data_IF_082362872164
#
_entry.id   IF_082362872164
#
_cell.length_a   1.000
_cell.length_b   1.000
_cell.length_c   1.000
_cell.angle_alpha   90.00
_cell.angle_beta   90.00
_cell.angle_gamma   90.00
#
_symmetry.space_group_name_H-M   'P 1'
#
loop_
_entity.id
_entity.type
_entity.pdbx_description
1 polymer ?
#
# COMPACT_ATOMS: atom_id res chain seq x y z
N UNK A 1 -13.60 22.89 15.04
CA UNK A 1 -14.16 21.85 14.16
C UNK A 1 -13.93 20.21 14.98
N UNK A 2 -14.50 19.25 15.64
CA UNK A 2 -15.09 18.43 15.90
C UNK A 2 -13.83 17.95 14.63
N UNK A 3 -13.05 16.56 15.08
CA UNK A 3 -12.09 15.83 14.64
C UNK A 3 -13.56 14.82 13.26
N UNK A 4 -12.97 15.14 11.77
CA UNK A 4 -13.63 14.56 10.95
C UNK A 4 -13.79 13.12 11.47
N UNK A 5 -14.82 12.36 11.03
CA UNK A 5 -14.61 11.20 11.11
C UNK A 5 -13.37 10.52 10.33
N UNK A 6 -12.98 9.24 11.06
CA UNK A 6 -11.57 9.19 10.56
C UNK A 6 -12.45 8.14 9.42
N UNK A 7 -11.82 8.48 8.10
CA UNK A 7 -11.83 8.18 6.39
C UNK A 7 -11.53 6.39 6.46
N UNK A 8 -10.57 6.13 7.14
CA UNK A 8 -9.84 5.23 7.71
C UNK A 8 -11.12 3.90 7.15
N UNK A 9 -10.70 2.46 6.72
CA UNK A 9 -10.98 1.29 6.77
C UNK A 9 -10.44 0.45 7.65
N UNK A 10 -11.59 -0.24 8.76
CA UNK A 10 -10.89 -0.98 9.13
C UNK A 10 -10.53 -2.55 8.24
N UNK A 11 -9.66 -3.21 8.56
CA UNK A 11 -9.63 -4.74 8.00
C UNK A 11 -9.38 -5.90 9.06
N UNK A 12 -10.40 -6.97 8.18
CA UNK A 12 -10.13 -8.23 9.16
C UNK A 12 -9.91 -9.17 8.25
N UNK A 13 -9.09 -10.34 8.54
CA UNK A 13 -8.45 -11.20 7.84
C UNK A 13 -8.43 -12.51 9.07
N UNK A 14 -9.41 -13.53 8.52
CA UNK A 14 -9.47 -14.49 9.51
C UNK A 14 -9.12 -15.99 8.25
N UNK A 15 -8.37 -17.00 9.19
CA UNK A 15 -8.20 -18.37 8.55
C UNK A 15 -7.44 -18.37 7.00
N UNK A 16 -6.88 -17.40 6.20
CA UNK A 16 -7.13 -17.17 4.75
C UNK A 16 -6.02 -17.98 4.43
N UNK A 17 -6.27 -18.91 3.49
CA UNK A 17 -5.66 -19.71 3.29
C UNK A 17 -5.43 -19.92 1.30
N UNK A 18 -4.36 -20.19 0.87
CA UNK A 18 -4.34 -20.22 -0.61
C UNK A 18 -3.49 -21.05 -1.23
N UNK A 19 -3.76 -21.85 -2.22
CA UNK A 19 -2.68 -22.95 -2.77
C UNK A 19 -2.82 -22.73 -4.42
N UNK A 20 -1.37 -23.18 -5.15
CA UNK A 20 -1.49 -22.70 -6.57
C UNK A 20 -0.74 -24.32 -6.51
N UNK A 21 -1.93 -25.15 -7.82
CA UNK A 21 -1.25 -26.68 -8.19
C UNK A 21 -1.34 -27.36 -7.14
N UNK A 22 -1.99 -27.13 -5.65
CA UNK A 22 -1.79 -28.46 -4.58
C UNK A 22 -0.65 -27.66 -3.38
N UNK A 23 0.32 -26.54 -3.97
CA UNK A 23 1.26 -26.31 -3.12
C UNK A 23 0.77 -25.28 -2.16
N UNK A 24 0.56 -24.97 -0.95
CA UNK A 24 0.07 -23.75 -0.50
C UNK A 24 0.92 -22.57 0.02
N UNK A 25 0.74 -21.56 -0.57
CA UNK A 25 1.16 -20.46 -0.72
C UNK A 25 1.07 -19.39 0.47
N UNK A 26 -0.54 -19.48 0.88
CA UNK A 26 -0.79 -18.72 2.07
C UNK A 26 -1.56 -19.76 3.15
N UNK A 27 -2.12 -19.70 4.33
CA UNK A 27 -2.25 -21.08 5.47
C UNK A 27 -2.14 -19.87 6.23
N UNK A 28 -4.00 -20.15 6.69
CA UNK A 28 -3.89 -19.75 8.13
C UNK A 28 -3.81 -18.39 8.74
N UNK A 29 -3.64 -17.49 7.56
CA UNK A 29 -3.45 -15.81 7.19
C UNK A 29 -4.63 -15.23 8.39
N UNK A 30 -4.02 -14.50 9.59
CA UNK A 30 -5.33 -13.63 10.18
C UNK A 30 -4.13 -12.33 10.22
N UNK A 31 -4.92 -11.17 10.34
CA UNK A 31 -4.06 -9.64 10.44
C UNK A 31 -5.82 -8.65 10.69
N UNK A 32 -5.23 -7.87 11.69
CA UNK A 32 -6.71 -7.15 11.97
C UNK A 32 -5.16 -5.88 11.82
N UNK A 33 -6.09 -5.01 11.08
CA UNK A 33 -5.98 -3.57 10.80
C UNK A 33 -7.02 -2.54 10.91
N UNK A 34 -6.45 -1.36 12.57
CA UNK A 34 -7.41 -0.17 12.91
C UNK A 34 -7.49 0.61 11.09
N UNK A 35 -8.32 1.55 11.54
CA UNK A 35 -9.19 2.87 10.82
C UNK A 35 -8.19 3.61 10.95
N UNK A 36 -7.71 3.86 9.37
CA UNK A 36 -6.70 5.24 9.98
C UNK A 36 -5.28 4.68 10.16
N UNK A 37 -4.44 3.59 10.66
CA UNK A 37 -3.52 3.27 11.04
C UNK A 37 -2.70 2.49 9.92
N UNK A 38 -1.12 2.74 9.44
CA UNK A 38 -0.56 2.14 8.66
C UNK A 38 0.25 0.57 9.41
N UNK A 39 -0.41 -0.20 8.70
CA UNK A 39 0.46 -1.84 8.83
C UNK A 39 1.40 -2.46 8.04
N UNK A 40 2.28 -2.62 8.24
CA UNK A 40 3.62 -3.10 7.01
C UNK A 40 3.95 -4.36 7.70
N UNK A 41 3.56 -4.95 6.23
CA UNK A 41 3.96 -6.60 6.03
C UNK A 41 4.91 -6.58 5.72
N UNK A 42 6.16 -7.18 6.68
CA UNK A 42 7.53 -7.45 6.58
C UNK A 42 7.83 -9.06 6.04
N UNK A 43 8.73 -9.40 4.80
CA UNK A 43 8.83 -10.84 4.69
C UNK A 43 9.87 -10.73 3.51
N UNK A 44 10.54 -12.14 3.15
CA UNK A 44 11.63 -12.22 2.24
C UNK A 44 10.86 -12.42 1.05
N UNK A 45 11.68 -12.15 0.00
CA UNK A 45 10.91 -12.47 -1.64
C UNK A 45 10.57 -13.78 -1.89
N UNK A 46 9.08 -13.82 -2.04
CA UNK A 46 8.93 -15.97 -2.40
C UNK A 46 7.62 -15.69 -1.13
N UNK A 47 7.33 -14.90 -0.03
CA UNK A 47 7.41 -14.84 1.30
C UNK A 47 6.00 -15.85 1.05
N UNK A 48 5.07 -14.93 0.40
CA UNK A 48 3.41 -14.82 -0.41
C UNK A 48 2.71 -13.19 -0.01
N UNK A 49 3.81 -12.39 0.25
CA UNK A 49 3.13 -11.00 0.35
C UNK A 49 2.39 -10.25 -1.10
N UNK A 50 2.62 -10.57 -1.86
CA UNK A 50 2.05 -9.82 -3.09
C UNK A 50 1.16 -10.80 -3.56
N UNK A 51 0.56 -12.13 -3.18
CA UNK A 51 -0.34 -13.00 -2.90
C UNK A 51 -1.69 -12.56 -1.86
N UNK A 52 -0.40 -12.27 -0.87
CA UNK A 52 -1.89 -12.34 0.21
C UNK A 52 -2.55 -10.60 -0.34
N UNK A 53 -1.80 -9.68 -0.81
CA UNK A 53 -1.52 -8.21 -1.24
C UNK A 53 -3.69 -7.73 -2.50
N UNK A 54 -2.73 -9.03 -3.54
CA UNK A 54 -3.42 -9.59 -3.95
C UNK A 54 -4.76 -9.77 -4.01
N UNK A 55 -5.12 -10.61 -2.80
CA UNK A 55 -6.69 -11.03 -1.91
C UNK A 55 -7.15 -9.94 -0.82
N UNK A 56 -6.43 -9.23 -0.50
CA UNK A 56 -7.16 -7.95 0.16
C UNK A 56 -7.66 -6.82 -0.78
N UNK A 57 -7.13 -6.86 -1.61
CA UNK A 57 -7.51 -6.06 -2.95
C UNK A 57 -8.59 -6.15 -3.85
N UNK A 58 -9.01 -7.39 -3.69
CA UNK A 58 -10.23 -8.61 -4.30
C UNK A 58 -9.48 -8.76 -5.83
N UNK A 59 -8.36 -9.01 -5.68
CA UNK A 59 -8.03 -9.53 -7.47
C UNK A 59 -7.89 -10.85 -7.23
N UNK A 60 -7.89 -11.65 -6.34
CA UNK A 60 -7.84 -13.29 -6.25
C UNK A 60 -8.47 -13.21 -4.70
N UNK A 61 -9.63 -14.51 -5.57
CA UNK A 61 -10.23 -14.96 -4.14
C UNK A 61 -10.10 -16.07 -3.54
N UNK A 62 -9.61 -16.13 -2.16
CA UNK A 62 -9.19 -17.20 -1.22
C UNK A 62 -10.06 -18.55 -1.33
N UNK A 63 -9.02 -19.85 -1.24
CA UNK A 63 -9.47 -20.68 -0.84
C UNK A 63 -10.56 -21.10 0.41
N UNK A 64 -9.49 -20.48 1.35
CA UNK A 64 -10.43 -20.77 2.80
C UNK A 64 -10.05 -19.68 3.18
N UNK A 65 -11.32 -19.20 4.29
CA UNK A 65 -11.26 -18.28 5.64
C UNK A 65 -12.25 -16.73 4.79
N UNK A 66 -11.71 -15.58 5.33
CA UNK A 66 -12.73 -14.39 5.01
C UNK A 66 -11.97 -13.12 5.22
N UNK A 67 -11.86 -12.24 4.35
CA UNK A 67 -11.49 -10.74 4.71
C UNK A 67 -12.55 -10.01 4.39
N UNK A 68 -12.74 -9.00 5.68
CA UNK A 68 -13.79 -8.11 6.07
C UNK A 68 -13.04 -6.74 5.97
N UNK A 69 -13.77 -5.38 5.49
CA UNK A 69 -13.85 -4.31 5.89
C UNK A 69 -15.27 -3.70 6.33
N UNK A 70 -14.60 -3.35 6.85
CA UNK A 70 -15.84 -2.75 8.46
C UNK A 70 -16.96 -3.57 8.53
N UNK A 71 -16.62 -4.60 9.00
CA UNK A 71 -17.18 -5.61 9.14
C UNK A 71 -18.09 -6.50 8.36
N UNK A 72 -17.83 -5.73 6.43
CA UNK A 72 -18.24 -6.65 5.90
C UNK A 72 -17.26 -7.64 4.72
N UNK A 73 -17.77 -8.38 4.17
CA UNK A 73 -17.12 -9.38 3.55
C UNK A 73 -16.88 -8.32 2.05
N UNK A 74 -15.64 -8.36 1.09
CA UNK A 74 -15.63 -7.77 0.31
C UNK A 74 -16.47 -8.08 -1.16
N UNK A 75 -16.76 -9.54 -0.72
CA UNK A 75 -17.63 -10.25 -1.97
C UNK A 75 -18.55 -9.41 -1.93
N UNK A 76 -19.08 -9.03 -1.32
CA UNK A 76 -20.83 -7.87 -1.18
C UNK A 76 -20.32 -6.97 -2.21
N UNK A 77 -21.35 -6.44 -3.53
CA UNK A 77 -21.31 -5.76 -4.13
C UNK A 77 -21.17 -4.25 -3.46
N UNK A 78 -21.80 -3.89 -1.84
CA UNK A 78 -22.46 -2.85 -1.14
C UNK A 78 -21.07 -2.25 -0.49
N UNK A 79 -19.95 -3.46 -0.73
CA UNK A 79 -18.93 -2.85 -0.08
C UNK A 79 -17.65 -2.26 -1.22
N UNK A 80 -17.84 -3.30 -2.37
CA UNK A 80 -17.14 -2.20 -3.55
C UNK A 80 -17.33 -0.64 -3.69
N UNK A 81 -19.18 -0.83 -3.89
CA UNK A 81 -19.36 0.49 -3.48
C UNK A 81 -18.95 1.09 -2.48
N UNK A 82 -18.80 1.03 -2.02
CA UNK A 82 -18.80 1.83 -0.15
C UNK A 82 -17.41 2.64 0.23
N UNK A 83 -16.42 1.68 -0.29
CA UNK A 83 -15.26 1.71 0.02
C UNK A 83 -14.07 1.79 -1.18
N UNK A 84 -14.00 3.23 -0.97
CA UNK A 84 -12.87 3.27 -2.10
C UNK A 84 -11.53 2.85 -1.35
N UNK A 85 -10.77 1.93 -2.31
CA UNK A 85 -9.62 1.44 -2.62
C UNK A 85 -8.64 2.00 -3.38
N UNK A 86 -7.28 2.10 -3.02
CA UNK A 86 -6.57 2.43 -4.12
C UNK A 86 -5.00 1.26 -4.06
N UNK A 87 -4.62 0.97 -4.49
CA UNK A 87 -3.35 0.08 -4.85
C UNK A 87 -1.88 1.15 -5.72
N UNK A 88 -0.63 0.61 -4.92
CA UNK A 88 0.67 1.81 -5.73
C UNK A 88 1.17 0.38 -5.57
N UNK A 89 1.56 0.05 -6.90
CA UNK A 89 2.38 -1.48 -7.62
C UNK A 89 3.20 -0.63 -7.56
N UNK A 90 4.77 -1.73 -7.59
CA UNK A 90 6.09 -1.50 -7.14
C UNK A 90 6.58 -1.11 -8.36
N UNK A 91 6.50 -1.09 -10.07
CA UNK A 91 6.66 -0.28 -10.26
C UNK A 91 6.07 1.08 -11.06
N UNK A 92 5.36 1.44 -10.56
CA UNK A 92 4.04 2.62 -10.07
C UNK A 92 2.96 2.46 -10.82
N UNK A 93 3.16 1.35 -11.86
CA UNK A 93 1.59 0.90 -13.13
C UNK A 93 1.39 2.17 -13.69
N UNK A 94 2.46 3.30 -14.32
CA UNK A 94 1.59 4.38 -14.99
C UNK A 94 1.89 3.49 -16.36
N UNK A 95 0.63 3.99 -16.64
CA UNK A 95 0.19 3.94 -18.38
C UNK A 95 1.06 4.43 -19.44
N UNK A 96 2.52 3.95 -19.92
CA UNK A 96 3.21 4.71 -21.10
C UNK A 96 2.53 5.47 -21.79
N UNK A 97 1.54 5.39 -22.58
CA UNK A 97 0.79 6.18 -23.47
C UNK A 97 -0.14 7.88 -23.05
N UNK A 98 -0.10 7.51 -21.67
CA UNK A 98 -0.59 9.00 -21.50
C UNK A 98 0.58 9.68 -20.01
N UNK A 99 0.40 11.02 -20.47
CA UNK A 99 0.72 12.28 -19.50
C UNK A 99 0.62 11.54 -18.09
N UNK A 100 0.99 12.39 -16.86
CA UNK A 100 1.08 12.46 -15.55
C UNK A 100 -0.26 12.95 -15.29
N UNK A 101 -0.93 13.92 -15.89
CA UNK A 101 -2.32 14.63 -15.70
C UNK A 101 -3.47 13.28 -15.58
N UNK A 102 -2.92 12.74 -17.02
CA UNK A 102 -4.49 12.18 -17.78
C UNK A 102 -3.64 10.27 -17.16
N UNK A 103 -2.87 10.09 -16.50
CA UNK A 103 -2.49 8.81 -15.44
C UNK A 103 -3.89 9.02 -14.17
N UNK A 104 -3.53 9.89 -13.98
CA UNK A 104 -4.32 10.33 -12.63
C UNK A 104 -5.67 10.78 -13.04
N UNK A 105 -6.17 11.00 -14.00
CA UNK A 105 -7.55 11.44 -14.20
C UNK A 105 -8.59 10.26 -14.69
N UNK A 106 -7.74 8.89 -14.61
CA UNK A 106 -7.99 7.91 -16.01
C UNK A 106 -9.40 7.60 -15.02
N UNK A 107 -9.29 6.94 -14.01
CA UNK A 107 -9.97 6.14 -12.94
C UNK A 107 -11.36 7.58 -12.75
N UNK A 108 -11.06 8.80 -12.43
CA UNK A 108 -11.96 9.73 -11.84
C UNK A 108 -12.95 9.91 -13.71
N UNK A 109 -12.21 9.76 -14.62
CA UNK A 109 -13.25 9.56 -16.12
C UNK A 109 -13.98 8.69 -16.31
N UNK A 110 -13.53 7.23 -16.05
CA UNK A 110 -13.75 5.90 -16.87
C UNK A 110 -15.26 5.18 -15.54
N UNK A 111 -14.42 5.52 -14.51
CA UNK A 111 -15.36 4.72 -13.00
C UNK A 111 -16.62 5.90 -12.35
N UNK A 112 -15.93 7.11 -12.30
CA UNK A 112 -16.34 8.34 -11.59
C UNK A 112 -17.80 9.18 -12.26
N UNK A 113 -17.18 8.48 -13.86
CA UNK A 113 -17.80 9.50 -14.83
C UNK A 113 -17.60 11.17 -14.42
N UNK A 114 -16.79 11.56 -13.78
CA UNK A 114 -16.86 13.10 -13.73
C UNK A 114 -16.48 13.72 -15.56
N UNK A 115 -16.78 14.71 -15.39
CA UNK A 115 -16.62 16.17 -16.58
C UNK A 115 -14.93 16.36 -16.50
N UNK A 116 -14.24 17.11 -18.12
CA UNK A 116 -13.18 17.27 -17.69
C UNK A 116 -13.35 18.31 -16.45
N UNK A 117 -14.20 19.50 -16.13
CA UNK A 117 -14.13 20.89 -15.53
C UNK A 117 -13.95 19.83 -13.48
N UNK A 118 -14.52 19.12 -13.77
CA UNK A 118 -14.35 18.15 -11.99
C UNK A 118 -13.41 17.77 -12.33
N UNK A 119 -12.57 17.31 -13.04
CA UNK A 119 -11.08 16.24 -12.67
C UNK A 119 -10.19 17.36 -13.13
N UNK A 120 -10.26 18.23 -13.79
CA UNK A 120 -8.77 18.90 -13.57
C UNK A 120 -8.40 19.43 -12.24
N UNK A 121 -9.49 19.95 -11.49
CA UNK A 121 -8.85 20.60 -10.09
C UNK A 121 -8.55 19.51 -9.35
N UNK A 122 -9.23 18.03 -9.20
CA UNK A 122 -8.55 17.08 -8.70
C UNK A 122 -7.57 16.77 -8.53
N UNK A 123 -7.06 16.51 -10.33
CA UNK A 123 -5.72 16.04 -10.42
C UNK A 123 -4.66 17.09 -9.87
N UNK A 124 -4.77 18.34 -10.12
CA UNK A 124 -3.85 19.17 -9.74
C UNK A 124 -3.82 19.37 -8.62
N UNK A 125 -4.75 18.78 -7.70
CA UNK A 125 -4.79 18.90 -5.70
C UNK A 125 -4.19 17.47 -6.03
N UNK A 126 -4.09 16.83 -6.74
CA UNK A 126 -3.17 15.46 -6.11
C UNK A 126 -2.00 15.02 -6.38
N UNK A 127 -1.57 16.38 -8.26
CA UNK A 127 -0.25 16.40 -8.42
C UNK A 127 0.58 17.40 -6.90
N UNK A 128 -0.31 18.15 -6.44
CA UNK A 128 0.27 19.01 -5.47
C UNK A 128 0.58 18.29 -4.21
N UNK A 129 0.09 17.56 -3.75
CA UNK A 129 0.08 17.01 -2.62
C UNK A 129 0.97 15.93 -2.94
N UNK A 130 1.88 15.21 -3.75
CA UNK A 130 2.46 14.56 -3.68
C UNK A 130 4.27 15.66 -3.63
N UNK A 131 3.83 17.23 -3.95
CA UNK A 131 5.16 17.43 -3.67
C UNK A 131 5.66 17.57 -5.39
N UNK A 132 4.69 17.27 -6.30
CA UNK A 132 5.18 17.58 -8.19
C UNK A 132 4.52 18.80 -8.37
N UNK A 133 5.17 19.34 -9.08
CA UNK A 133 4.58 20.85 -9.99
C UNK A 133 3.62 20.84 -10.83
N UNK A 134 2.41 21.09 -11.13
CA UNK A 134 1.60 21.32 -11.89
C UNK A 134 1.65 21.65 -13.38
N UNK A 135 2.84 23.23 -13.15
CA UNK A 135 2.75 23.69 -14.58
C UNK A 135 3.88 22.95 -15.24
N UNK A 136 4.88 22.17 -14.84
CA UNK A 136 5.97 21.31 -15.55
C UNK A 136 5.77 19.64 -15.39
N UNK A 137 5.09 19.79 -14.66
CA UNK A 137 5.34 18.36 -14.60
C UNK A 137 3.74 17.21 -15.19
N UNK A 138 2.70 18.15 -15.07
CA UNK A 138 1.29 17.68 -15.33
C UNK A 138 1.61 17.12 -16.62
N UNK A 139 1.95 17.60 -17.96
CA UNK A 139 1.92 17.05 -19.30
C UNK A 139 3.32 15.87 -19.53
N UNK A 140 4.30 15.86 -17.95
CA UNK A 140 5.23 14.85 -18.68
C UNK A 140 4.74 13.57 -19.09
N UNK A 141 5.71 12.89 -19.46
CA UNK A 141 5.47 11.34 -20.31
C UNK A 141 6.22 10.79 -19.21
N UNK A 142 5.27 9.26 -18.61
CA UNK A 142 5.99 8.23 -17.69
C UNK A 142 7.32 8.00 -17.71
N UNK A 143 7.89 8.29 -19.15
CA UNK A 143 9.43 7.97 -20.18
C UNK A 143 10.37 8.81 -19.12
N UNK A 144 9.81 10.81 -19.02
CA UNK A 144 10.77 11.63 -18.86
C UNK A 144 10.32 11.95 -17.29
N UNK A 145 10.10 10.79 -16.62
CA UNK A 145 10.36 10.65 -15.19
C UNK A 145 11.18 10.27 -14.50
N UNK A 146 11.68 10.37 -13.55
CA UNK A 146 12.49 10.06 -12.22
C UNK A 146 11.63 8.61 -11.52
N UNK A 147 12.84 7.55 -11.44
CA UNK A 147 12.10 6.69 -10.28
C UNK A 147 11.21 6.85 -9.17
N UNK A 148 11.84 7.84 -8.56
CA UNK A 148 10.94 8.63 -7.52
C UNK A 148 9.75 9.19 -7.74
N UNK A 149 9.67 10.57 -9.10
CA UNK A 149 8.77 10.80 -9.61
C UNK A 149 7.24 10.01 -10.19
N UNK A 150 8.13 8.81 -10.59
CA UNK A 150 7.04 7.62 -11.28
C UNK A 150 5.94 7.15 -9.89
N UNK A 151 6.63 7.20 -8.93
CA UNK A 151 6.02 6.69 -7.55
C UNK A 151 5.28 7.44 -6.72
N UNK A 152 5.39 9.03 -6.76
CA UNK A 152 4.65 9.98 -6.35
C UNK A 152 3.52 10.20 -7.42
N UNK A 153 3.58 10.27 -8.50
CA UNK A 153 2.87 10.04 -9.60
C UNK A 153 1.49 9.27 -9.20
N UNK A 154 2.14 7.62 -9.16
CA UNK A 154 1.43 6.36 -8.62
C UNK A 154 0.81 6.74 -7.08
N UNK A 155 1.10 7.65 -6.19
CA UNK A 155 0.48 7.95 -5.11
C UNK A 155 -0.77 9.19 -5.40
N UNK A 156 -0.41 9.70 -5.97
CA UNK A 156 -1.12 11.22 -6.38
C UNK A 156 -2.42 10.17 -7.04
N UNK A 157 -2.23 9.22 -8.08
CA UNK A 157 -3.67 8.67 -8.71
C UNK A 157 -3.81 7.85 -8.06
N UNK A 158 -3.53 7.68 -6.71
CA UNK A 158 -3.98 6.74 -5.59
C UNK A 158 -5.39 7.83 -4.77
N UNK A 159 -4.44 8.57 -4.61
CA UNK A 159 -5.33 10.20 -3.85
C UNK A 159 -6.63 10.78 -4.50
N UNK A 160 -6.33 10.71 -5.48
CA UNK A 160 -7.31 11.33 -6.78
C UNK A 160 -9.02 11.04 -6.34
N UNK A 161 -8.87 9.47 -5.87
CA UNK A 161 -10.39 8.88 -5.55
C UNK A 161 -10.64 9.15 -4.63
N UNK A 162 -9.37 9.79 -3.26
CA UNK A 162 -10.08 9.86 -2.09
C UNK A 162 -10.73 8.70 -1.45
N UNK A 163 -9.43 8.17 -1.28
CA UNK A 163 -9.82 6.71 -0.94
C UNK A 163 -9.78 6.25 0.55
N UNK A 164 -10.81 5.25 1.18
CA UNK A 164 -10.38 5.17 2.48
C UNK A 164 -9.56 3.97 3.19
N UNK A 165 -8.62 3.50 1.70
CA UNK A 165 -7.56 2.62 2.51
C UNK A 165 -6.92 2.24 0.88
N UNK A 166 -5.29 2.47 1.13
CA UNK A 166 -4.68 2.24 0.27
C UNK A 166 -3.33 1.22 0.55
N UNK A 167 -2.73 0.70 -0.25
CA UNK A 167 -2.43 -0.69 -0.73
C UNK A 167 -1.08 -0.35 -1.50
N UNK A 168 0.39 -0.79 -0.86
CA UNK A 168 1.36 -0.10 -1.04
C UNK A 168 2.41 -1.63 -1.59
N UNK A 169 2.68 -1.78 -2.58
CA UNK A 169 3.60 -3.07 -3.01
C UNK A 169 5.20 -2.64 -3.55
N UNK A 170 5.74 -2.80 -2.43
CA UNK A 170 7.26 -2.22 -2.48
C UNK A 170 7.54 -1.21 -2.83
N UNK A 171 6.76 0.02 -2.39
CA UNK A 171 6.68 1.01 -2.67
C UNK A 171 8.06 2.01 -2.37
N UNK A 172 8.97 1.64 -1.75
CA UNK A 172 10.90 2.07 -2.09
C UNK A 172 11.29 1.56 -2.67
N UNK A 173 11.00 0.07 -3.72
CA UNK A 173 11.91 -0.42 -4.06
C UNK A 173 12.80 0.15 -5.40
N UNK A 174 13.53 -0.43 -5.96
CA UNK A 174 14.40 0.45 -6.94
C UNK A 174 14.87 1.97 -6.82
N UNK A 175 15.21 2.53 -5.31
CA UNK A 175 15.21 3.91 -4.79
C UNK A 175 16.55 3.98 -4.68
N UNK A 176 17.00 5.55 -4.66
CA UNK A 176 18.31 5.46 -3.58
C UNK A 176 17.31 5.77 -2.16
N UNK A 177 18.92 5.71 -1.30
CA UNK A 177 18.31 6.08 -0.23
C UNK A 177 17.82 7.33 0.11
N UNK A 178 18.15 8.07 -0.39
CA UNK A 178 17.45 9.50 0.12
C UNK A 178 15.99 9.60 -0.53
N UNK A 179 16.00 9.29 -1.71
CA UNK A 179 14.35 9.39 -2.05
C UNK A 179 13.65 8.51 -1.85
N UNK A 180 13.81 7.05 -1.71
CA UNK A 180 13.05 6.08 -0.57
C UNK A 180 12.65 6.29 0.60
N UNK A 181 13.68 7.57 1.81
CA UNK A 181 13.21 8.09 2.59
C UNK A 181 12.30 9.29 2.64
N UNK A 182 12.27 10.24 1.52
CA UNK A 182 11.33 11.04 0.97
C UNK A 182 10.00 10.10 0.80
N UNK A 183 9.90 8.99 0.16
CA UNK A 183 8.47 8.28 -0.53
C UNK A 183 8.16 7.80 1.15
N UNK A 184 8.78 7.08 1.88
CA UNK A 184 8.22 6.63 3.17
C UNK A 184 7.88 8.08 3.83
N UNK A 185 8.15 9.17 3.99
CA UNK A 185 7.65 10.14 4.44
C UNK A 185 6.35 11.14 4.00
N UNK A 186 5.78 11.06 2.70
CA UNK A 186 5.07 11.16 1.89
C UNK A 186 3.72 10.28 2.09
N UNK A 187 4.04 8.98 2.26
CA UNK A 187 3.24 7.45 2.74
C UNK A 187 3.35 8.52 4.27
N UNK A 188 3.54 8.62 5.24
CA UNK A 188 3.05 8.61 6.22
C UNK A 188 2.17 10.06 6.87
N UNK A 189 2.66 11.27 5.71
CA UNK A 189 1.87 12.16 5.53
C UNK A 189 0.84 12.01 5.26
N UNK A 190 0.52 11.55 3.46
CA UNK A 190 -0.75 11.00 3.38
C UNK A 190 -2.01 10.29 4.30
N UNK A 191 -1.16 9.22 4.88
CA UNK A 191 -2.20 8.84 5.90
C UNK A 191 -2.32 9.74 7.25
N UNK A 192 -1.66 10.58 7.89
CA UNK A 192 -2.35 11.62 8.66
C UNK A 192 -3.18 12.45 8.09
N UNK A 193 -2.51 12.99 6.63
CA UNK A 193 -3.70 13.76 6.35
C UNK A 193 -5.02 13.88 5.81
N UNK A 194 -5.35 12.46 5.42
CA UNK A 194 -6.19 12.20 4.85
C UNK A 194 -6.86 11.15 6.04
N UNK A 195 -6.68 10.52 7.04
CA UNK A 195 -7.18 9.55 7.80
C UNK A 195 -7.35 8.23 7.20
N UNK A 196 -6.60 8.12 5.82
CA UNK A 196 -6.47 6.66 5.04
C UNK A 196 -6.27 5.49 6.04
N UNK A 197 -6.52 4.28 5.92
CA UNK A 197 -5.57 3.21 6.22
C UNK A 197 -4.56 2.30 5.29
N UNK A 198 -3.33 2.59 5.62
CA UNK A 198 -2.40 2.08 4.51
C UNK A 198 -1.83 0.94 5.07
N UNK A 199 -1.87 -0.53 3.53
CA UNK A 199 -1.23 -1.54 3.87
C UNK A 199 0.03 -1.90 3.13
N UNK A 200 1.15 -1.92 3.90
CA UNK A 200 2.37 -2.03 2.97
C UNK A 200 2.88 -2.95 2.61
N UNK A 201 3.59 -3.94 1.71
CA UNK A 201 3.92 -4.64 1.68
C UNK A 201 5.58 -4.64 1.57
N UNK A 202 6.59 -5.19 2.22
CA UNK A 202 8.06 -4.39 2.00
C UNK A 202 8.87 -5.37 2.83
N UNK A 203 10.03 -5.63 1.84
CA UNK A 203 11.33 -6.03 2.37
C UNK A 203 12.40 -4.62 3.10
N UNK A 204 11.68 -3.68 3.07
CA UNK A 204 12.64 -2.48 3.55
C UNK A 204 12.68 -2.16 4.76
N UNK A 205 13.43 -2.21 5.82
CA UNK A 205 13.33 -2.28 7.18
C UNK A 205 13.47 -1.03 7.27
N UNK A 206 14.12 0.04 6.65
CA UNK A 206 14.15 1.73 7.21
C UNK A 206 12.81 2.30 6.94
N UNK A 207 11.76 1.35 5.85
CA UNK A 207 10.89 2.02 5.82
C UNK A 207 9.63 1.42 6.91
N UNK A 208 9.72 0.34 6.75
CA UNK A 208 8.70 -0.23 7.98
C UNK A 208 8.60 -0.01 9.61
N UNK A 209 10.07 0.41 9.98
CA UNK A 209 10.42 0.92 11.38
C UNK A 209 9.93 2.28 11.42
N UNK A 210 10.02 3.14 10.17
CA UNK A 210 10.38 4.42 10.11
C UNK A 210 8.72 5.12 9.89
N UNK A 211 7.75 4.11 9.18
CA UNK A 211 6.48 5.08 9.13
C UNK A 211 5.22 3.64 9.86
N UNK A 212 5.94 2.67 10.29
CA UNK A 212 4.58 2.19 10.91
C UNK A 212 3.74 2.30 12.18
N UNK A 213 2.88 1.95 12.32
CA UNK A 213 1.82 1.77 13.20
C UNK A 213 2.38 0.67 14.43
N UNK A 214 1.51 -0.76 13.35
CA UNK A 214 2.11 -2.19 13.79
C UNK A 214 3.00 -2.44 12.58
N UNK A 215 3.62 -3.53 12.58
CA UNK A 215 4.74 -4.12 11.89
C UNK A 215 4.39 -5.80 12.43
N UNK A 216 4.24 -6.81 11.12
CA UNK A 216 3.58 -8.03 11.17
C UNK A 216 4.81 -8.69 9.99
N UNK A 217 5.47 -9.74 10.49
CA UNK A 217 6.50 -10.46 9.86
C UNK A 217 5.71 -11.77 8.51
N UNK A 218 5.95 -12.03 7.55
CA UNK A 218 5.27 -13.03 6.44
C UNK A 218 6.39 -13.90 6.39
N UNK A 219 6.45 -15.24 6.87
CA UNK A 219 7.35 -16.27 6.88
C UNK A 219 6.48 -17.33 6.28
N UNK A 220 6.43 -18.40 5.35
CA UNK A 220 6.54 -19.81 4.27
C UNK A 220 4.61 -19.51 4.70
N UNK A 221 4.25 -18.43 3.93
CA UNK A 221 2.70 -18.22 4.08
C UNK A 221 1.90 -17.53 5.27
N UNK A 222 2.46 -17.74 6.67
CA UNK A 222 1.80 -16.71 7.71
C UNK A 222 2.11 -15.58 7.99
N UNK A 223 1.75 -15.47 9.05
CA UNK A 223 1.73 -13.87 9.08
C UNK A 223 2.20 -14.29 11.04
N UNK A 224 3.17 -13.45 11.37
CA UNK A 224 3.04 -12.99 12.92
C UNK A 224 1.86 -12.08 13.36
N UNK A 225 2.08 -12.03 14.67
CA UNK A 225 1.09 -11.28 15.28
C UNK A 225 1.51 -9.82 14.86
N UNK A 226 0.63 -8.58 14.57
CA UNK A 226 0.92 -7.61 13.79
C UNK A 226 1.17 -6.65 16.14
N UNK A 227 2.72 -5.88 15.89
CA UNK A 227 3.35 -5.68 16.95
C UNK A 227 3.63 -4.18 16.78
N UNK A 228 3.67 -3.54 18.15
CA UNK A 228 4.48 -2.00 17.29
C UNK A 228 5.84 -1.94 17.21
N UNK A 229 6.21 -1.06 16.40
CA UNK A 229 7.91 -0.74 16.06
C UNK A 229 9.10 -0.99 17.33
N UNK A 230 8.02 -0.58 18.33
CA UNK A 230 9.22 -0.58 19.67
C UNK A 230 9.18 -1.79 20.40
N UNK A 231 8.14 -2.66 20.31
CA UNK A 231 7.63 -4.06 20.79
C UNK A 231 9.08 -5.29 20.34
N UNK A 232 8.72 -4.38 18.95
CA UNK A 232 9.72 -5.71 17.75
C UNK A 232 11.09 -5.64 18.04
N UNK A 233 11.42 -4.29 18.59
CA UNK A 233 13.10 -3.98 18.86
C UNK A 233 12.79 -4.30 20.77
N UNK A 234 12.47 -4.84 20.87
CA UNK A 234 12.63 -6.03 22.51
C UNK A 234 12.50 -6.99 21.93
N UNK A 235 12.00 -7.78 21.28
CA UNK A 235 11.66 -9.11 21.12
C UNK A 235 13.08 -9.80 20.93
N UNK A 236 13.07 -10.80 21.83
CA UNK A 236 14.34 -11.98 21.73
C UNK A 236 14.02 -13.12 21.05
N UNK A 237 12.90 -13.16 20.19
CA UNK A 237 12.69 -14.23 19.40
C UNK A 237 13.24 -14.39 18.32
N UNK A 238 13.56 -16.03 18.29
CA UNK A 238 14.69 -16.06 17.27
C UNK A 238 14.60 -15.86 15.91
N UNK A 239 13.35 -16.09 15.37
CA UNK A 239 12.66 -15.72 13.86
C UNK A 239 12.46 -14.19 13.29
N UNK A 240 12.20 -13.16 14.27
CA UNK A 240 12.13 -12.03 14.00
C UNK A 240 13.37 -11.75 14.22
N UNK A 241 14.06 -12.03 14.98
CA UNK A 241 15.95 -11.63 15.06
C UNK A 241 17.00 -12.12 13.89
N UNK A 242 16.46 -13.37 13.79
CA UNK A 242 17.30 -13.41 11.93
C UNK A 242 16.58 -13.01 10.79
N UNK A 243 15.57 -12.31 10.58
CA UNK A 243 14.80 -11.71 9.89
C UNK A 243 15.67 -9.93 9.79
N UNK A 244 15.50 -9.98 11.01
CA UNK A 244 16.31 -8.17 11.55
C UNK A 244 17.95 -8.48 11.25
N UNK A 245 18.17 -9.32 11.15
CA UNK A 245 19.98 -9.62 11.07
C UNK A 245 20.57 -9.73 10.28
N UNK A 246 19.52 -10.67 9.27
CA UNK A 246 19.78 -11.23 7.61
C UNK A 246 19.89 -9.75 6.96
N UNK A 247 18.88 -8.81 7.16
CA UNK A 247 19.17 -6.93 6.22
C UNK A 247 20.57 -6.69 6.84
N UNK A 248 21.21 -6.89 7.78
CA UNK A 248 22.03 -5.61 8.74
C UNK A 248 23.49 -6.67 8.13
N UNK A 249 23.19 -7.46 7.93
CA UNK A 249 24.90 -8.31 7.51
C UNK A 249 25.15 -8.40 5.63
N UNK A 250 25.27 -7.39 4.97
CA UNK A 250 25.79 -7.96 3.85
C UNK A 250 27.47 -8.11 3.57
N UNK A 251 27.38 -9.30 4.41
CA UNK A 251 28.60 -9.65 4.17
C UNK A 251 28.62 -10.69 2.62
N UNK A 252 29.50 -9.26 1.96
CA UNK A 252 29.80 -9.78 0.46
C UNK A 252 31.47 -10.40 0.92
N UNK A 253 31.92 -11.39 1.03
CA UNK A 253 32.57 -11.94 1.03
C UNK A 253 32.90 -13.02 -0.53
#
# INVERSE_FOLDING_TARGET
MPPSHSKGVNLAVSGLGRSFSGVPVLSEVHLSVEAGSICVIMGASGSGKSVLLRHLVGLETPDEGSILYNGSPLSEATTWNQIEMAIVFQQGGLLHSLDVGENIALYLRENKRLCDEEVAPLVDQAITQVGLDVLSDKHKMPSDLSGGMKKRVAIARALAIDPGIIFYDEPTSELDPITAVTIGKEIRRVNKDHGTTSIIVTHDRDLAFGIADTITFMAQGRLTYPQAPEEIRSLSDSQTRQFLQAGSQKDYL
#
